data_IF_722682002087
#
_entry.id   IF_722682002087
#
_cell.length_a   1.000
_cell.length_b   1.000
_cell.length_c   1.000
_cell.angle_alpha   90.00
_cell.angle_beta   90.00
_cell.angle_gamma   90.00
#
_symmetry.space_group_name_H-M   'P 1'
#
loop_
_entity.id
_entity.type
_entity.pdbx_description
1 polymer ?
#
# COMPACT_ATOMS: atom_id res chain seq x y z
N UNK A 1 -38.29 -52.79 -39.17
CA UNK A 1 -38.87 -51.96 -37.60
C UNK A 1 -38.29 -50.73 -38.01
N UNK A 2 -39.14 -49.49 -37.32
CA UNK A 2 -38.74 -48.35 -37.78
C UNK A 2 -39.33 -47.20 -38.56
N UNK A 3 -40.46 -46.91 -39.00
CA UNK A 3 -40.92 -45.69 -39.39
C UNK A 3 -40.19 -44.31 -39.04
N UNK A 4 -40.44 -43.32 -40.21
CA UNK A 4 -41.10 -42.12 -40.23
C UNK A 4 -40.66 -41.03 -41.09
N UNK A 5 -41.18 -40.18 -41.95
CA UNK A 5 -41.27 -39.01 -42.59
C UNK A 5 -41.15 -37.94 -41.46
N UNK A 6 -40.29 -36.77 -41.51
CA UNK A 6 -41.12 -35.79 -42.18
C UNK A 6 -39.93 -34.20 -42.61
N UNK A 7 -40.07 -33.81 -43.31
CA UNK A 7 -39.84 -32.28 -43.65
C UNK A 7 -39.85 -31.25 -42.31
N UNK A 8 -38.56 -30.58 -42.33
CA UNK A 8 -39.37 -28.88 -41.96
C UNK A 8 -37.84 -28.06 -42.76
N UNK A 9 -38.16 -26.77 -43.19
CA UNK A 9 -37.86 -25.59 -43.80
C UNK A 9 -37.64 -24.62 -43.07
N UNK A 10 -36.28 -23.92 -43.06
CA UNK A 10 -35.91 -22.11 -42.98
C UNK A 10 -36.74 -21.58 -41.75
N UNK A 11 -36.06 -20.68 -41.05
CA UNK A 11 -35.83 -19.25 -41.33
C UNK A 11 -34.28 -18.90 -41.27
N UNK A 12 -34.14 -17.83 -42.16
CA UNK A 12 -33.36 -16.77 -41.51
C UNK A 12 -34.08 -15.23 -41.37
N UNK A 13 -33.36 -14.58 -40.25
CA UNK A 13 -32.93 -13.35 -40.37
C UNK A 13 -31.47 -13.38 -39.19
N UNK A 14 -31.23 -12.57 -39.15
CA UNK A 14 -30.58 -10.93 -38.86
C UNK A 14 -29.36 -10.40 -38.79
N UNK A 15 -29.17 -9.58 -39.16
CA UNK A 15 -28.44 -8.39 -38.92
C UNK A 15 -26.93 -8.26 -38.42
N UNK A 16 -26.25 -7.96 -38.90
CA UNK A 16 -24.63 -7.43 -38.76
C UNK A 16 -25.12 -6.28 -38.35
N UNK A 17 -24.11 -6.14 -36.71
CA UNK A 17 -23.68 -5.22 -36.61
C UNK A 17 -22.51 -4.23 -37.11
N UNK A 18 -22.41 -3.40 -37.90
CA UNK A 18 -21.05 -3.24 -38.80
C UNK A 18 -20.68 -1.91 -37.44
N UNK A 19 -19.52 -2.84 -36.94
CA UNK A 19 -18.53 -2.17 -36.03
C UNK A 19 -18.05 -0.58 -36.22
N UNK A 20 -18.46 0.38 -35.83
CA UNK A 20 -17.78 1.67 -36.17
C UNK A 20 -16.33 1.76 -36.30
N UNK A 21 -15.89 2.64 -37.24
CA UNK A 21 -14.64 3.02 -37.55
C UNK A 21 -13.36 3.16 -36.68
N UNK A 22 -13.84 3.80 -35.27
CA UNK A 22 -12.92 4.37 -34.44
C UNK A 22 -11.86 2.94 -33.83
N UNK A 23 -12.68 2.22 -33.78
CA UNK A 23 -11.50 0.88 -33.25
C UNK A 23 -10.52 -0.25 -33.89
N UNK A 24 -10.87 -0.12 -35.16
CA UNK A 24 -9.97 -0.90 -35.81
C UNK A 24 -8.20 -0.66 -36.22
N UNK A 25 -7.72 0.58 -35.14
CA UNK A 25 -6.60 0.71 -35.21
C UNK A 25 -5.23 -0.02 -34.26
N UNK A 26 -6.26 -0.75 -33.33
CA UNK A 26 -5.04 -1.34 -32.43
C UNK A 26 -5.17 -3.12 -32.10
N UNK A 27 -6.16 -3.66 -33.28
CA UNK A 27 -6.31 -5.43 -33.30
C UNK A 27 -5.50 -6.02 -34.17
N UNK A 28 -4.31 -5.63 -34.56
CA UNK A 28 -3.83 -6.60 -35.21
C UNK A 28 -3.17 -7.63 -34.56
N UNK A 29 -3.52 -8.46 -33.70
CA UNK A 29 -3.07 -9.87 -32.94
C UNK A 29 -4.48 -10.45 -33.04
N UNK A 30 -4.91 -11.06 -34.01
CA UNK A 30 -5.94 -12.33 -33.74
C UNK A 30 -6.25 -12.39 -35.26
N UNK A 31 -5.40 -12.87 -36.14
CA UNK A 31 -5.77 -14.04 -37.32
C UNK A 31 -4.37 -14.65 -37.56
N UNK A 32 -4.99 -16.23 -37.60
CA UNK A 32 -4.28 -17.78 -37.82
C UNK A 32 -3.33 -18.07 -36.50
N UNK A 33 -4.11 -19.39 -36.02
CA UNK A 33 -3.30 -20.23 -35.54
C UNK A 33 -4.10 -21.11 -34.47
N UNK A 34 -4.96 -21.96 -34.99
CA UNK A 34 -5.30 -22.80 -33.75
C UNK A 34 -3.75 -23.88 -33.05
N UNK A 35 -3.45 -24.13 -32.17
CA UNK A 35 -3.03 -25.23 -31.73
C UNK A 35 -3.47 -24.64 -29.89
N UNK A 36 -4.33 -25.74 -29.06
CA UNK A 36 -4.26 -26.04 -27.76
C UNK A 36 -2.91 -25.80 -27.24
N UNK A 37 -3.28 -24.51 -25.99
CA UNK A 37 -1.91 -24.83 -24.56
C UNK A 37 -2.95 -23.76 -23.72
N UNK A 38 -3.37 -24.90 -22.64
CA UNK A 38 -4.06 -23.69 -21.60
C UNK A 38 -3.03 -22.98 -20.98
N UNK A 39 -3.85 -21.88 -20.83
CA UNK A 39 -3.21 -20.05 -20.48
C UNK A 39 -2.99 -20.71 -18.48
N UNK A 40 -2.11 -21.46 -18.43
CA UNK A 40 -1.41 -21.49 -17.11
C UNK A 40 -1.62 -20.05 -16.27
N UNK A 41 -2.34 -19.77 -15.58
CA UNK A 41 -2.30 -18.37 -15.39
C UNK A 41 -1.83 -19.02 -13.96
N UNK A 42 -0.45 -18.36 -13.85
CA UNK A 42 0.53 -18.36 -12.92
C UNK A 42 0.06 -17.56 -11.93
N UNK A 43 -0.33 -18.19 -10.97
CA UNK A 43 -0.83 -17.26 -9.67
C UNK A 43 0.53 -17.01 -8.84
N UNK A 44 1.70 -15.64 -8.81
CA UNK A 44 2.67 -15.28 -8.44
C UNK A 44 2.00 -15.40 -7.01
N UNK A 45 2.13 -16.31 -6.55
CA UNK A 45 2.15 -16.74 -4.86
C UNK A 45 3.79 -15.94 -4.92
N UNK A 46 3.46 -14.42 -3.89
CA UNK A 46 4.72 -14.64 -2.98
C UNK A 46 5.02 -15.10 -2.00
N UNK A 47 5.87 -16.16 -1.94
CA UNK A 47 6.50 -16.98 -0.71
C UNK A 47 7.35 -16.26 -0.02
N UNK A 48 6.99 -16.86 0.97
CA UNK A 48 8.14 -15.81 2.64
C UNK A 48 8.09 -14.95 2.90
N UNK A 49 7.62 -14.73 4.05
CA UNK A 49 7.96 -13.86 5.47
C UNK A 49 9.11 -12.98 5.39
N UNK A 50 9.06 -11.81 4.18
CA UNK A 50 10.22 -10.89 5.04
C UNK A 50 8.90 -9.55 4.38
N UNK A 51 8.61 -9.20 5.85
CA UNK A 51 7.51 -8.28 5.51
C UNK A 51 8.31 -6.53 5.48
N UNK A 52 8.69 -6.44 4.03
CA UNK A 52 9.12 -5.57 3.46
C UNK A 52 8.08 -4.66 3.07
N UNK A 53 7.57 -4.12 3.35
CA UNK A 53 6.51 -3.21 2.64
C UNK A 53 7.14 -2.13 1.80
N UNK A 54 7.67 -1.91 0.73
CA UNK A 54 8.69 -0.95 0.18
C UNK A 54 7.75 -0.33 -0.80
N UNK A 55 6.36 0.65 -0.43
CA UNK A 55 5.37 1.10 -1.51
C UNK A 55 4.87 2.12 -0.11
N UNK A 56 4.34 3.35 -1.02
CA UNK A 56 3.53 4.40 -0.11
C UNK A 56 2.27 3.32 -0.04
N UNK A 57 1.33 3.93 0.89
CA UNK A 57 -0.12 4.26 1.19
C UNK A 57 -1.00 3.14 0.02
N UNK A 58 -1.09 4.12 -0.98
CA UNK A 58 -1.80 3.61 -2.14
C UNK A 58 -1.49 2.28 -2.87
N UNK A 59 0.33 2.44 -3.26
CA UNK A 59 0.95 1.60 -3.90
C UNK A 59 0.80 0.07 -3.11
N UNK A 60 0.35 0.10 -1.55
CA UNK A 60 0.47 -0.98 -0.84
C UNK A 60 -0.69 -1.59 -1.10
N UNK A 61 -2.07 -1.03 -1.62
CA UNK A 61 -3.55 -1.19 -1.65
C UNK A 61 -3.57 -1.68 -3.37
N UNK A 62 -2.46 -1.13 -4.04
CA UNK A 62 -2.85 -1.20 -5.74
C UNK A 62 -1.93 -2.76 -6.07
N UNK A 63 -1.26 -3.22 -5.25
CA UNK A 63 -0.36 -4.48 -5.76
C UNK A 63 0.48 -4.96 -7.30
N UNK A 64 1.74 -4.08 -6.87
CA UNK A 64 2.62 -4.89 -7.64
C UNK A 64 2.74 -4.12 -8.97
N UNK A 65 2.08 -3.08 -9.61
CA UNK A 65 2.38 -2.38 -10.88
C UNK A 65 3.10 -1.60 -10.28
N UNK A 66 4.53 -1.90 -10.54
CA UNK A 66 5.53 -1.01 -10.74
C UNK A 66 6.17 -0.28 -12.26
N UNK A 67 5.54 0.80 -12.22
CA UNK A 67 6.01 1.70 -13.25
C UNK A 67 7.46 1.79 -13.59
N UNK A 68 8.28 1.62 -14.74
CA UNK A 68 9.23 1.34 -15.22
C UNK A 68 10.34 2.52 -15.00
N UNK A 69 9.62 3.14 -14.12
CA UNK A 69 10.44 4.64 -14.03
C UNK A 69 10.74 5.21 -12.69
N UNK A 70 10.55 4.27 -11.92
CA UNK A 70 10.63 4.71 -9.88
C UNK A 70 12.27 4.92 -9.97
N UNK A 71 12.47 5.66 -9.11
CA UNK A 71 13.81 5.52 -8.75
C UNK A 71 14.21 4.41 -7.78
N UNK A 72 14.75 3.79 -7.75
CA UNK A 72 15.56 2.63 -6.31
C UNK A 72 14.95 2.44 -5.36
N UNK A 73 13.84 1.95 -4.92
CA UNK A 73 12.92 2.02 -3.93
C UNK A 73 14.22 1.37 -2.60
N UNK A 74 14.62 2.08 -1.57
CA UNK A 74 15.45 1.67 -0.72
C UNK A 74 14.25 1.09 0.16
N UNK A 75 14.27 -0.16 0.57
CA UNK A 75 13.44 -0.28 1.56
C UNK A 75 14.86 -1.49 2.77
N UNK A 76 15.25 -0.38 3.37
CA UNK A 76 16.38 -0.79 5.05
C UNK A 76 15.83 -0.35 6.14
N UNK A 77 14.49 0.22 6.53
CA UNK A 77 13.47 0.66 7.21
C UNK A 77 13.83 0.07 8.48
N UNK A 78 14.38 0.80 9.49
CA UNK A 78 14.78 0.05 11.10
C UNK A 78 13.46 0.02 11.62
N UNK A 79 13.66 -0.91 12.80
CA UNK A 79 12.39 -1.29 13.75
C UNK A 79 12.64 -0.51 15.16
N UNK A 80 11.50 0.45 15.59
CA UNK A 80 11.35 0.90 16.87
C UNK A 80 12.62 0.54 17.44
N UNK A 81 12.85 -0.85 18.10
CA UNK A 81 13.58 -1.90 19.26
C UNK A 81 15.32 -1.28 18.18
N UNK A 82 15.24 -1.12 17.48
CA UNK A 82 16.61 -0.44 16.70
C UNK A 82 17.09 1.00 17.04
N UNK A 83 15.95 2.21 16.90
CA UNK A 83 16.35 2.93 16.81
C UNK A 83 16.46 3.34 18.59
N UNK A 84 15.33 2.81 19.50
CA UNK A 84 15.34 3.05 20.97
C UNK A 84 17.17 2.96 21.08
N UNK A 85 17.83 1.75 20.40
CA UNK A 85 18.88 1.32 21.37
C UNK A 85 20.09 2.05 20.12
N UNK A 86 19.78 2.35 19.23
CA UNK A 86 20.84 3.60 18.39
C UNK A 86 21.15 4.54 19.12
N UNK A 87 22.96 4.34 18.94
CA UNK A 87 22.98 6.35 19.16
C UNK A 87 23.32 6.57 17.78
N UNK A 88 23.28 6.62 16.89
CA UNK A 88 23.14 6.89 15.56
C UNK A 88 22.05 7.74 15.29
N UNK A 89 21.62 8.09 16.08
CA UNK A 89 20.22 8.50 16.17
C UNK A 89 20.49 10.15 14.66
N UNK A 90 19.39 10.77 14.03
CA UNK A 90 19.87 12.06 13.28
C UNK A 90 20.15 12.67 13.43
N UNK A 91 21.59 13.66 13.64
CA UNK A 91 21.93 14.67 14.51
C UNK A 91 20.46 15.88 14.63
N UNK A 92 19.81 16.07 13.87
CA UNK A 92 18.88 17.29 13.81
C UNK A 92 17.63 17.29 14.80
N UNK A 93 17.96 15.71 15.41
CA UNK A 93 16.60 14.81 16.04
C UNK A 93 17.24 14.69 17.54
N UNK A 94 16.94 15.26 18.27
CA UNK A 94 16.93 15.05 20.25
C UNK A 94 16.41 13.98 20.13
N UNK A 95 16.55 12.92 20.88
CA UNK A 95 15.73 11.84 21.58
C UNK A 95 14.66 12.10 22.48
N UNK A 96 15.04 13.43 23.65
CA UNK A 96 14.22 14.43 24.46
C UNK A 96 12.83 15.26 23.68
N UNK A 97 12.96 15.34 22.31
CA UNK A 97 11.97 15.77 21.21
C UNK A 97 10.76 15.45 21.46
N UNK A 98 9.70 16.45 21.59
CA UNK A 98 8.77 16.06 21.91
C UNK A 98 7.68 15.29 20.67
N UNK A 99 6.96 14.08 21.08
CA UNK A 99 6.13 13.90 19.69
C UNK A 99 5.57 14.69 18.64
N UNK A 100 4.90 16.08 19.63
CA UNK A 100 4.10 16.77 19.05
C UNK A 100 4.97 17.89 18.17
N UNK A 101 5.93 17.71 18.17
CA UNK A 101 6.85 18.58 17.04
C UNK A 101 6.81 18.39 16.12
N UNK A 102 6.77 16.97 15.70
CA UNK A 102 6.68 16.19 14.44
C UNK A 102 5.20 15.87 14.12
N UNK A 103 4.57 15.80 15.12
CA UNK A 103 3.23 15.11 14.61
C UNK A 103 1.82 15.62 15.26
N UNK A 104 1.85 16.88 15.00
CA UNK A 104 1.01 18.27 15.87
C UNK A 104 -0.49 17.02 16.36
N UNK A 105 -0.61 17.23 18.03
CA UNK A 105 -1.90 16.76 18.24
C UNK A 105 -2.83 17.38 19.00
N UNK A 106 -4.34 17.33 18.51
CA UNK A 106 -5.50 17.85 18.79
C UNK A 106 -5.63 17.51 20.80
N UNK A 107 -6.41 17.77 21.40
CA UNK A 107 -6.78 18.23 22.68
C UNK A 107 -7.05 16.40 23.05
N UNK A 108 -7.89 16.01 22.22
CA UNK A 108 -7.67 14.31 22.37
C UNK A 108 -6.48 13.33 22.08
N UNK A 109 -5.83 13.43 21.91
CA UNK A 109 -4.24 13.17 22.23
C UNK A 109 -3.22 13.45 22.58
N UNK A 110 -3.33 14.22 24.01
CA UNK A 110 -2.71 15.12 25.12
C UNK A 110 -1.87 14.05 25.62
N UNK A 111 -2.16 12.67 25.57
CA UNK A 111 -1.03 11.99 25.54
C UNK A 111 0.18 11.82 25.12
N UNK A 112 -0.07 11.62 23.70
CA UNK A 112 0.91 11.73 23.02
C UNK A 112 2.00 13.14 22.82
N UNK A 113 0.98 14.15 22.86
CA UNK A 113 1.55 15.45 22.99
C UNK A 113 2.84 15.58 23.34
N UNK A 114 2.65 15.06 25.08
CA UNK A 114 3.91 15.41 26.03
C UNK A 114 4.64 14.37 26.05
N UNK A 115 4.49 12.71 24.89
CA UNK A 115 5.41 11.82 25.44
C UNK A 115 6.96 12.28 24.31
N UNK A 116 7.94 12.17 24.48
CA UNK A 116 9.21 12.58 23.86
C UNK A 116 9.45 10.97 22.92
N UNK A 117 9.97 11.64 21.93
CA UNK A 117 10.35 10.36 21.14
C UNK A 117 10.89 8.63 21.39
N UNK A 118 12.19 9.31 22.25
CA UNK A 118 12.16 8.16 22.96
C UNK A 118 10.97 7.08 23.69
N UNK A 119 10.17 8.07 24.73
CA UNK A 119 9.51 7.32 25.07
C UNK A 119 8.42 6.55 24.21
N UNK A 120 8.54 7.30 23.35
CA UNK A 120 7.14 6.44 22.24
C UNK A 120 7.97 5.52 21.38
N UNK A 121 9.29 5.49 21.12
CA UNK A 121 10.10 4.14 20.98
C UNK A 121 9.99 2.75 21.90
N UNK A 122 9.73 3.35 23.12
CA UNK A 122 9.99 2.44 24.22
C UNK A 122 8.24 1.37 24.49
N UNK A 123 7.68 2.34 23.58
CA UNK A 123 6.19 1.59 24.12
C UNK A 123 5.43 1.96 25.02
N UNK A 124 4.33 2.81 24.85
CA UNK A 124 3.49 3.52 25.60
C UNK A 124 2.07 3.39 26.09
N UNK A 125 1.11 2.89 27.00
CA UNK A 125 0.29 2.70 27.17
C UNK A 125 -1.36 3.12 26.97
N UNK A 126 -0.76 4.47 26.00
CA UNK A 126 -1.70 5.11 25.13
C UNK A 126 -1.68 4.72 23.97
N UNK A 127 -1.41 3.96 24.06
CA UNK A 127 -0.37 3.56 22.23
C UNK A 127 -0.34 2.46 21.82
N UNK A 128 -1.66 1.89 22.52
CA UNK A 128 -1.94 -0.02 22.17
C UNK A 128 -1.86 -0.31 21.14
N UNK A 129 -2.09 0.41 19.79
CA UNK A 129 -2.11 -0.35 18.60
C UNK A 129 -0.80 0.50 17.74
N UNK A 130 0.27 0.89 18.63
CA UNK A 130 1.73 1.04 18.29
C UNK A 130 1.99 2.11 17.12
N UNK A 131 0.95 2.77 16.98
CA UNK A 131 1.07 4.00 15.85
C UNK A 131 1.89 4.99 16.06
N UNK A 132 1.73 5.57 17.12
CA UNK A 132 2.85 6.49 17.35
C UNK A 132 4.51 5.59 17.67
N UNK A 133 4.54 4.76 18.15
CA UNK A 133 5.50 3.88 18.01
C UNK A 133 6.13 4.01 16.75
N UNK A 134 5.69 3.09 15.77
CA UNK A 134 5.57 3.17 14.14
C UNK A 134 6.06 4.37 13.42
N UNK A 135 5.30 5.29 13.28
CA UNK A 135 5.28 6.69 12.69
C UNK A 135 6.97 7.10 13.31
N UNK A 136 7.45 7.30 14.15
CA UNK A 136 8.20 8.06 14.89
C UNK A 136 9.45 6.96 14.17
N UNK A 137 9.36 5.89 14.44
CA UNK A 137 10.23 4.85 13.26
C UNK A 137 10.61 5.28 12.44
N UNK A 138 9.15 5.53 11.49
CA UNK A 138 9.47 5.30 10.07
C UNK A 138 9.97 7.05 9.58
N UNK A 139 9.45 7.98 10.53
CA UNK A 139 10.22 9.32 10.29
C UNK A 139 11.58 9.04 10.61
N UNK A 140 13.02 8.21 11.80
CA UNK A 140 13.49 8.17 11.66
C UNK A 140 14.44 7.63 9.99
N UNK A 141 13.61 6.79 9.99
CA UNK A 141 13.86 6.15 8.33
C UNK A 141 14.41 7.36 7.47
N UNK A 142 13.27 7.53 7.02
CA UNK A 142 12.94 8.60 6.07
C UNK A 142 14.01 9.83 6.61
N UNK A 143 14.85 10.29 7.70
CA UNK A 143 15.60 11.34 7.75
C UNK A 143 17.06 10.09 8.27
N UNK A 144 17.49 9.25 8.23
CA UNK A 144 18.34 8.47 7.68
C UNK A 144 18.36 7.92 6.54
N UNK A 145 17.74 8.41 5.48
CA UNK A 145 18.05 7.59 4.45
C UNK A 145 17.75 6.66 3.91
N UNK A 146 17.24 5.81 4.71
CA UNK A 146 17.09 4.04 4.73
C UNK A 146 15.34 3.87 4.21
N UNK A 147 14.20 4.96 3.82
CA UNK A 147 13.35 4.97 3.40
C UNK A 147 13.14 6.14 2.12
N UNK A 148 13.08 5.55 1.05
CA UNK A 148 13.10 6.60 -0.19
C UNK A 148 11.41 6.64 -0.69
N UNK A 149 10.73 5.63 0.27
CA UNK A 149 9.03 5.45 -0.71
C UNK A 149 7.98 6.50 0.40
N UNK A 150 8.61 6.66 1.62
CA UNK A 150 8.05 7.36 2.82
C UNK A 150 8.49 8.92 2.59
N UNK A 151 7.73 9.68 2.41
CA UNK A 151 8.17 11.18 3.43
C UNK A 151 8.10 11.69 4.13
N UNK A 152 8.35 12.81 4.60
CA UNK A 152 7.63 13.21 6.21
C UNK A 152 6.42 14.43 6.36
N UNK A 153 6.13 14.67 5.18
CA UNK A 153 4.20 15.19 4.64
C UNK A 153 3.45 14.07 4.87
N UNK A 154 3.75 13.26 4.29
CA UNK A 154 3.10 11.77 4.25
C UNK A 154 2.53 11.54 5.82
N UNK A 155 4.05 11.09 5.85
CA UNK A 155 3.35 11.00 7.83
C UNK A 155 2.78 11.55 8.64
N UNK A 156 2.78 12.92 8.23
CA UNK A 156 2.24 14.15 9.29
C UNK A 156 0.51 13.90 8.91
N UNK A 157 0.59 13.67 7.24
CA UNK A 157 -0.73 13.55 6.83
C UNK A 157 -1.17 12.04 7.56
N UNK A 158 -1.16 10.63 7.76
CA UNK A 158 -1.56 9.74 7.90
C UNK A 158 -2.06 10.23 9.53
N UNK A 159 -1.32 10.86 10.36
CA UNK A 159 -1.25 11.29 11.62
C UNK A 159 -2.48 12.10 11.90
N UNK A 160 -2.29 13.08 10.81
CA UNK A 160 -3.39 14.23 10.33
C UNK A 160 -4.42 13.40 10.80
N UNK A 161 -4.80 12.96 9.30
CA UNK A 161 -6.33 12.32 9.46
C UNK A 161 -6.53 11.34 10.43
N UNK A 162 -5.65 10.50 11.00
CA UNK A 162 -6.40 9.57 11.45
C UNK A 162 -6.67 10.07 13.06
N UNK A 163 -6.34 11.50 13.76
CA UNK A 163 -6.81 12.19 14.54
C UNK A 163 -7.97 12.77 14.26
N UNK A 164 -7.96 13.11 13.40
CA UNK A 164 -9.60 14.34 13.25
C UNK A 164 -10.79 13.65 12.60
N UNK A 165 -10.28 11.83 12.43
CA UNK A 165 -11.45 10.80 11.63
C UNK A 165 -11.45 9.71 12.58
N UNK A 166 -10.65 8.97 12.77
CA UNK A 166 -10.60 7.74 13.39
C UNK A 166 -9.73 6.69 12.39
N UNK A 167 -9.44 7.89 11.33
CA UNK A 167 -8.94 6.46 10.35
C UNK A 167 -7.75 6.97 9.02
N UNK A 168 -7.46 7.05 8.33
CA UNK A 168 -6.64 7.38 7.28
C UNK A 168 -7.48 6.58 6.05
N UNK A 169 -7.66 8.07 4.72
CA UNK A 169 -8.12 7.11 3.75
C UNK A 169 -6.76 6.75 2.51
N UNK A 170 -6.10 5.81 2.53
CA UNK A 170 -5.06 6.41 1.09
C UNK A 170 -5.47 5.96 -0.11
N UNK A 171 -6.60 5.57 -0.55
CA UNK A 171 -7.21 5.80 -1.60
C UNK A 171 -8.52 5.82 -0.79
N UNK A 172 -9.23 6.81 -2.51
CA UNK A 172 -11.25 6.74 -2.07
C UNK A 172 -11.41 5.42 -1.57
N UNK A 173 -12.31 5.38 -0.83
CA UNK A 173 -13.08 4.43 -0.68
C UNK A 173 -12.87 2.91 0.33
N UNK A 174 -11.55 2.94 0.86
CA UNK A 174 -10.33 2.60 1.78
C UNK A 174 -10.28 3.33 2.96
N UNK A 175 -10.69 2.69 4.05
CA UNK A 175 -10.76 3.40 5.54
C UNK A 175 -9.23 2.26 5.63
N UNK A 176 -8.10 3.54 6.49
CA UNK A 176 -7.17 2.55 7.60
C UNK A 176 -7.75 3.03 9.02
N UNK A 177 -7.94 1.86 9.48
CA UNK A 177 -7.81 2.39 11.23
C UNK A 177 -6.58 1.89 11.72
N UNK A 178 -7.23 2.49 13.06
CA UNK A 178 -5.30 2.07 13.85
C UNK A 178 -4.67 0.67 13.59
N UNK A 179 -4.83 -0.21 13.49
CA UNK A 179 -4.28 -1.57 13.16
C UNK A 179 -3.71 -1.76 12.03
N UNK A 180 -4.74 -1.23 10.71
CA UNK A 180 -4.07 -1.10 9.11
C UNK A 180 -3.09 -0.25 9.11
N UNK A 181 -2.88 0.87 9.83
CA UNK A 181 -1.81 1.86 10.01
C UNK A 181 -0.75 1.38 10.36
N UNK A 182 -0.91 0.90 11.56
CA UNK A 182 0.32 0.16 12.20
C UNK A 182 1.11 -0.94 11.57
N UNK A 183 -0.09 -1.87 11.06
CA UNK A 183 0.28 -3.24 9.98
C UNK A 183 1.37 -2.34 8.83
N UNK A 184 0.69 -1.40 8.43
CA UNK A 184 0.96 -1.02 7.17
C UNK A 184 2.50 -0.08 7.29
N UNK A 185 3.25 0.31 8.71
CA UNK A 185 4.23 0.73 9.13
C UNK A 185 4.98 -0.01 9.54
N UNK A 186 4.99 -1.02 10.34
CA UNK A 186 5.65 -2.03 10.72
C UNK A 186 6.01 -3.03 9.89
N UNK A 187 5.47 -3.20 8.58
CA UNK A 187 6.39 -4.20 7.34
C UNK A 187 6.72 -3.03 6.97
N UNK A 188 7.11 -2.03 7.11
CA UNK A 188 8.05 -0.88 6.35
C UNK A 188 9.41 -0.64 6.71
N UNK A 189 9.71 -1.97 7.70
CA UNK A 189 10.86 -2.03 8.65
C UNK A 189 11.04 -2.93 9.17
N UNK A 190 12.23 -3.54 9.30
CA UNK A 190 13.59 -4.85 9.93
C UNK A 190 13.83 -4.43 11.67
#
# INVERSE_FOLDING_TARGET
>A
MHESSDQQQAPAPAGTPALSPAGQARRRLATAGVAASGVLLTVASQPGMACDICRSPSGFLSGALQSQQVPKTVCSGRSPSYWKRSANWPNHLAKTTKFSALFPCNSAFGSYKNATLQQMLSGQSFDNQKIGQYLVAAHLNVLAKLSSFQNLPMLQNIWKEFQARGYYAPVAGKRWYAYDIAFYLSGTMS
#
